data_IF_069859016459
#
_entry.id   IF_069859016459
#
_cell.length_a   1.000
_cell.length_b   1.000
_cell.length_c   1.000
_cell.angle_alpha   90.00
_cell.angle_beta   90.00
_cell.angle_gamma   90.00
#
_symmetry.space_group_name_H-M   'P 1'
#
loop_
_entity.id
_entity.type
_entity.pdbx_description
1 polymer ?
#
# COMPACT_ATOMS: atom_id res chain seq x y z
N UNK A 1 -13.91 9.02 57.66
CA UNK A 1 -13.52 9.19 56.16
C UNK A 1 -12.88 7.47 55.34
N UNK A 2 -13.77 6.62 55.10
CA UNK A 2 -13.77 4.98 54.69
C UNK A 2 -13.78 4.85 54.01
N UNK A 3 -12.74 4.23 53.28
CA UNK A 3 -12.63 3.97 51.69
C UNK A 3 -13.07 2.45 51.73
N UNK A 4 -14.23 2.30 50.81
CA UNK A 4 -14.75 1.22 50.02
C UNK A 4 -14.74 0.46 48.86
N UNK A 5 -13.07 0.05 48.55
CA UNK A 5 -12.92 0.05 47.17
C UNK A 5 -12.39 -1.54 46.98
N UNK A 6 -12.21 -2.34 47.98
CA UNK A 6 -12.00 -3.59 47.36
C UNK A 6 -13.10 -5.24 47.41
N UNK A 7 -14.68 -4.62 47.09
CA UNK A 7 -15.45 -6.08 46.83
C UNK A 7 -15.71 -6.62 45.41
N UNK A 8 -15.36 -5.14 44.91
CA UNK A 8 -15.93 -5.50 43.24
C UNK A 8 -14.95 -6.57 42.49
N UNK A 9 -13.92 -6.55 42.50
CA UNK A 9 -12.94 -7.15 41.89
C UNK A 9 -12.49 -8.15 42.23
N UNK A 10 -13.22 -9.23 43.55
CA UNK A 10 -12.80 -10.40 43.42
C UNK A 10 -14.19 -11.58 42.53
N UNK A 11 -15.57 -10.26 42.62
CA UNK A 11 -16.75 -11.39 42.24
C UNK A 11 -16.34 -11.25 40.53
N UNK A 12 -16.19 -10.71 40.02
CA UNK A 12 -15.99 -10.71 38.38
C UNK A 12 -14.91 -11.54 38.36
N UNK A 13 -13.72 -11.86 38.63
CA UNK A 13 -12.84 -13.13 39.04
C UNK A 13 -13.68 -14.54 38.88
N UNK A 14 -14.07 -14.41 40.10
CA UNK A 14 -15.17 -15.75 40.00
C UNK A 14 -15.81 -16.07 38.76
N UNK A 15 -16.95 -14.94 38.13
CA UNK A 15 -18.06 -15.45 37.39
C UNK A 15 -17.17 -15.81 36.14
N UNK A 16 -16.16 -15.10 35.58
CA UNK A 16 -15.21 -15.11 34.51
C UNK A 16 -14.67 -16.70 34.28
N UNK A 17 -14.07 -17.07 35.61
CA UNK A 17 -13.94 -18.73 35.93
C UNK A 17 -14.86 -19.40 35.21
N UNK A 18 -16.00 -19.63 36.15
CA UNK A 18 -16.95 -20.31 35.76
C UNK A 18 -17.29 -20.47 34.36
N UNK A 19 -17.76 -19.08 33.40
CA UNK A 19 -17.94 -18.72 32.52
C UNK A 19 -17.07 -19.41 31.26
N UNK A 20 -15.71 -19.30 31.30
CA UNK A 20 -14.62 -20.10 30.98
C UNK A 20 -14.88 -21.77 31.01
N UNK A 21 -15.31 -22.19 31.98
CA UNK A 21 -15.20 -23.55 32.60
C UNK A 21 -16.13 -24.27 31.79
N UNK A 22 -17.91 -23.67 31.19
CA UNK A 22 -18.87 -23.85 31.05
C UNK A 22 -18.33 -23.84 29.33
N UNK A 23 -17.78 -22.77 28.93
CA UNK A 23 -17.31 -23.27 27.39
C UNK A 23 -16.01 -24.12 26.82
N UNK A 24 -15.43 -24.29 28.09
CA UNK A 24 -14.96 -25.86 27.81
C UNK A 24 -15.47 -26.99 27.88
N UNK A 25 -16.65 -27.20 28.73
CA UNK A 25 -17.39 -28.60 28.67
C UNK A 25 -18.54 -28.41 27.19
N UNK A 26 -19.14 -27.74 26.97
CA UNK A 26 -19.65 -27.74 25.55
C UNK A 26 -19.43 -27.28 24.07
N UNK A 27 -17.72 -27.31 24.21
CA UNK A 27 -17.38 -27.38 22.84
C UNK A 27 -16.67 -28.42 22.56
N UNK A 28 -17.13 -29.11 21.92
CA UNK A 28 -16.67 -30.19 20.84
C UNK A 28 -15.80 -29.75 20.07
N UNK A 29 -14.23 -30.71 20.34
CA UNK A 29 -12.41 -30.42 19.82
C UNK A 29 -12.88 -30.74 18.22
N UNK A 30 -13.09 -29.41 17.66
CA UNK A 30 -13.04 -29.45 15.80
C UNK A 30 -11.30 -29.81 15.63
N UNK A 31 -10.79 -30.99 15.24
CA UNK A 31 -9.64 -30.85 14.55
C UNK A 31 -8.96 -29.88 13.46
N UNK A 32 -8.35 -28.92 14.18
CA UNK A 32 -8.12 -28.36 12.96
C UNK A 32 -6.85 -28.85 12.29
N UNK A 33 -6.86 -29.20 11.11
CA UNK A 33 -5.82 -30.08 10.44
C UNK A 33 -4.41 -29.69 10.24
N UNK A 34 -3.38 -29.86 10.06
CA UNK A 34 -2.04 -29.02 10.15
C UNK A 34 -2.23 -29.06 8.89
N UNK A 35 -1.85 -27.11 8.85
CA UNK A 35 -1.50 -26.58 7.21
C UNK A 35 -0.44 -27.46 6.82
N UNK A 36 -0.27 -28.42 5.92
CA UNK A 36 1.14 -28.47 5.89
C UNK A 36 2.13 -27.95 4.99
N UNK A 37 3.43 -26.94 5.20
CA UNK A 37 3.87 -26.21 4.99
C UNK A 37 4.38 -26.67 3.43
N UNK A 38 3.98 -25.76 2.77
CA UNK A 38 4.76 -25.85 1.07
C UNK A 38 6.05 -25.47 1.09
N UNK A 39 7.06 -25.94 1.33
CA UNK A 39 8.41 -25.66 1.00
C UNK A 39 8.67 -25.88 -0.38
N UNK A 40 9.42 -25.18 -0.89
CA UNK A 40 9.93 -25.68 -2.30
C UNK A 40 9.09 -25.16 -3.46
N UNK A 41 9.80 -24.29 -4.43
CA UNK A 41 10.13 -24.64 -5.74
C UNK A 41 10.86 -23.21 -6.07
N UNK A 42 12.20 -23.80 -6.15
CA UNK A 42 13.44 -23.27 -7.03
C UNK A 42 13.39 -23.09 -8.40
N UNK A 43 13.05 -22.42 -9.22
CA UNK A 43 12.99 -22.07 -10.29
C UNK A 43 15.03 -21.82 -11.15
N UNK A 44 15.90 -22.56 -10.91
CA UNK A 44 16.73 -22.75 -11.67
C UNK A 44 16.33 -23.49 -12.90
N UNK A 45 16.42 -22.82 -14.36
CA UNK A 45 17.09 -23.47 -15.50
C UNK A 45 17.47 -22.54 -16.22
N UNK A 46 19.00 -22.98 -16.41
CA UNK A 46 19.82 -22.74 -17.62
C UNK A 46 19.59 -23.17 -18.66
N UNK A 47 20.03 -23.59 -19.57
CA UNK A 47 20.19 -23.86 -21.16
C UNK A 47 19.77 -23.04 -22.05
N UNK A 48 20.57 -22.83 -23.13
CA UNK A 48 20.91 -23.51 -24.57
C UNK A 48 19.83 -23.49 -25.34
N UNK A 49 19.89 -22.86 -26.50
CA UNK A 49 19.33 -23.20 -27.63
C UNK A 49 19.95 -21.87 -28.86
N UNK A 50 20.85 -22.79 -29.19
CA UNK A 50 21.14 -22.33 -30.68
C UNK A 50 20.43 -22.54 -31.64
N UNK A 51 20.03 -21.65 -32.53
CA UNK A 51 19.28 -21.98 -33.96
C UNK A 51 19.67 -21.22 -35.08
N UNK A 52 20.51 -21.22 -35.88
CA UNK A 52 20.91 -20.73 -36.90
C UNK A 52 20.07 -20.36 -38.07
N UNK A 53 19.39 -19.45 -38.32
CA UNK A 53 18.41 -19.21 -39.81
C UNK A 53 19.17 -18.09 -40.51
N UNK A 54 19.72 -19.04 -41.33
CA UNK A 54 20.31 -17.95 -42.33
C UNK A 54 18.99 -17.42 -43.43
N UNK A 55 18.66 -16.25 -43.93
CA UNK A 55 17.65 -16.05 -44.56
C UNK A 55 17.93 -14.88 -45.05
N UNK A 56 17.66 -14.36 -46.34
CA UNK A 56 18.79 -13.01 -46.86
C UNK A 56 17.49 -11.65 -47.16
N UNK A 57 18.26 -10.31 -46.82
CA UNK A 57 18.01 -9.16 -46.65
C UNK A 57 17.13 -9.16 -48.09
N UNK A 58 15.45 -8.25 -47.89
CA UNK A 58 15.40 -7.47 -48.86
C UNK A 58 14.95 -6.09 -48.05
N UNK A 59 15.38 -4.95 -48.37
CA UNK A 59 14.98 -3.67 -48.49
C UNK A 59 13.80 -2.97 -48.74
N UNK A 60 12.69 -2.67 -47.75
CA UNK A 60 12.09 -1.68 -48.17
C UNK A 60 11.40 -0.49 -47.29
N UNK A 61 12.01 0.33 -47.55
CA UNK A 61 11.65 2.01 -47.71
C UNK A 61 10.30 1.98 -47.33
N UNK A 62 9.78 2.50 -46.30
CA UNK A 62 8.24 3.19 -46.42
C UNK A 62 8.60 4.61 -45.79
N UNK A 63 8.75 5.72 -45.89
CA UNK A 63 7.87 6.97 -45.37
C UNK A 63 6.43 6.68 -45.46
N UNK A 64 5.76 7.07 -44.61
CA UNK A 64 4.47 7.75 -44.01
C UNK A 64 4.77 8.19 -42.93
N UNK A 65 4.51 9.86 -43.12
CA UNK A 65 4.51 10.92 -41.68
C UNK A 65 2.82 10.91 -41.66
N UNK A 66 2.71 11.29 -40.43
CA UNK A 66 1.54 12.16 -39.75
C UNK A 66 0.46 11.78 -39.53
N UNK A 67 -0.85 11.93 -38.77
CA UNK A 67 -1.17 12.55 -38.61
C UNK A 67 -1.56 12.67 -36.93
N UNK A 68 -1.17 13.60 -35.86
CA UNK A 68 -1.15 14.02 -34.71
C UNK A 68 -2.84 14.33 -34.15
N UNK A 69 -3.33 13.41 -33.30
CA UNK A 69 -3.71 14.15 -32.09
C UNK A 69 -4.01 13.46 -30.91
N UNK A 70 -3.46 13.87 -29.72
CA UNK A 70 -2.80 15.66 -28.86
C UNK A 70 -2.78 15.37 -27.79
N UNK A 71 -1.88 15.83 -26.82
CA UNK A 71 -0.91 16.03 -25.45
C UNK A 71 -0.61 14.74 -25.02
N UNK A 72 0.69 14.51 -25.82
CA UNK A 72 1.80 14.18 -25.30
C UNK A 72 1.97 15.11 -23.52
N UNK A 73 2.04 14.54 -22.54
CA UNK A 73 2.74 15.06 -21.39
C UNK A 73 4.14 14.77 -21.56
N UNK A 74 4.52 16.14 -21.26
CA UNK A 74 6.13 15.91 -21.44
C UNK A 74 6.55 15.41 -19.97
N UNK A 75 6.80 13.82 -19.51
CA UNK A 75 7.23 13.50 -18.56
C UNK A 75 8.82 13.86 -18.30
N UNK A 76 9.38 14.91 -17.69
CA UNK A 76 10.36 15.76 -17.29
C UNK A 76 10.81 14.06 -16.61
N UNK A 77 12.04 13.65 -17.62
CA UNK A 77 13.01 13.00 -16.78
C UNK A 77 13.81 13.46 -15.78
N UNK A 78 13.70 12.66 -14.70
CA UNK A 78 14.61 13.36 -13.49
C UNK A 78 16.03 12.83 -13.55
N UNK A 79 16.89 14.05 -13.11
CA UNK A 79 18.03 14.33 -13.51
C UNK A 79 18.47 13.32 -12.67
N UNK A 80 20.03 13.21 -12.81
CA UNK A 80 20.45 12.47 -11.90
C UNK A 80 21.27 12.89 -10.41
N UNK A 81 21.34 14.24 -9.95
CA UNK A 81 21.20 14.33 -9.07
C UNK A 81 19.77 13.92 -8.32
N UNK A 82 18.67 14.25 -9.01
CA UNK A 82 17.31 13.57 -8.17
C UNK A 82 17.40 12.15 -8.07
N UNK A 83 17.69 11.74 -8.96
CA UNK A 83 18.10 9.72 -8.78
C UNK A 83 18.93 9.36 -7.86
N UNK A 84 20.34 10.35 -7.64
CA UNK A 84 20.81 9.74 -6.56
C UNK A 84 20.54 10.63 -5.38
N UNK A 85 19.70 11.65 -4.56
CA UNK A 85 18.98 12.08 -3.60
C UNK A 85 18.12 10.93 -3.29
N UNK A 86 17.55 10.52 -4.17
CA UNK A 86 16.28 9.72 -3.99
C UNK A 86 16.41 8.05 -3.49
N UNK A 87 17.76 7.52 -4.40
CA UNK A 87 18.53 6.72 -3.99
C UNK A 87 19.07 6.37 -2.42
N UNK A 88 19.73 7.27 -1.92
CA UNK A 88 19.97 7.80 -0.70
C UNK A 88 18.91 7.67 0.24
N UNK A 89 17.72 8.05 0.34
CA UNK A 89 16.43 8.18 0.79
C UNK A 89 16.06 6.68 1.03
N UNK A 90 15.99 5.67 0.19
CA UNK A 90 15.39 4.40 -0.01
C UNK A 90 15.37 3.68 1.51
N UNK A 91 17.05 3.25 1.70
CA UNK A 91 16.96 2.87 3.11
C UNK A 91 16.00 3.39 4.13
N UNK A 92 15.86 4.43 4.37
CA UNK A 92 15.11 5.77 5.22
C UNK A 92 13.90 5.22 5.24
N UNK A 93 13.41 4.63 4.10
CA UNK A 93 11.75 4.89 3.72
C UNK A 93 11.95 3.34 4.75
N UNK A 94 12.36 2.02 4.26
CA UNK A 94 12.74 1.21 4.63
C UNK A 94 12.47 0.66 6.05
N UNK A 95 13.30 1.70 6.66
CA UNK A 95 13.50 1.33 8.17
C UNK A 95 12.15 2.24 8.54
N UNK A 96 11.46 3.36 7.84
CA UNK A 96 10.70 3.76 8.78
C UNK A 96 9.35 3.02 8.92
N UNK A 97 9.19 1.83 8.06
CA UNK A 97 7.86 1.01 7.54
C UNK A 97 7.82 0.29 8.92
N UNK A 98 8.84 -0.05 9.73
CA UNK A 98 8.93 -0.80 11.21
C UNK A 98 8.92 -0.36 12.14
N UNK A 99 9.42 1.07 12.46
CA UNK A 99 8.50 1.94 13.68
C UNK A 99 7.59 2.80 13.83
N UNK A 100 6.52 2.46 14.24
CA UNK A 100 5.21 3.35 14.43
C UNK A 100 4.97 4.23 13.52
N UNK A 101 4.99 4.69 13.24
CA UNK A 101 4.87 6.36 12.19
C UNK A 101 4.51 7.38 12.86
N UNK A 102 4.19 8.09 13.96
CA UNK A 102 4.10 9.14 14.84
C UNK A 102 4.60 10.19 13.37
N UNK A 103 3.44 10.95 12.55
CA UNK A 103 4.03 11.32 11.82
C UNK A 103 4.14 12.46 12.30
N UNK A 104 5.68 12.65 11.87
CA UNK A 104 6.85 13.78 12.54
C UNK A 104 6.83 14.91 11.17
N UNK A 105 5.68 15.14 10.65
CA UNK A 105 5.20 16.34 9.32
C UNK A 105 5.91 16.31 8.56
N UNK A 106 6.93 15.12 8.14
CA UNK A 106 7.73 15.23 7.18
C UNK A 106 6.84 15.43 5.87
N UNK A 107 7.24 16.27 5.08
CA UNK A 107 6.58 16.45 3.64
C UNK A 107 7.92 16.06 2.48
N UNK A 108 6.63 15.38 1.35
CA UNK A 108 7.19 14.62 0.73
C UNK A 108 7.05 15.91 -0.97
N UNK A 109 8.29 16.26 -1.48
CA UNK A 109 7.66 16.57 -2.66
C UNK A 109 6.90 15.63 -3.32
N UNK A 110 5.73 16.17 -4.63
CA UNK A 110 4.86 15.66 -4.92
C UNK A 110 5.63 14.38 -6.20
N UNK A 111 7.25 14.53 -6.71
CA UNK A 111 8.60 13.66 -6.90
C UNK A 111 8.27 12.57 -5.85
N UNK A 112 8.81 12.71 -5.02
CA UNK A 112 8.98 11.70 -3.45
C UNK A 112 7.68 10.91 -3.48
N UNK A 113 6.72 11.58 -3.80
CA UNK A 113 5.25 10.91 -3.34
C UNK A 113 4.47 10.02 -4.76
N UNK A 114 5.16 10.34 -5.70
CA UNK A 114 5.01 9.28 -7.13
C UNK A 114 5.85 8.56 -6.92
N UNK A 115 6.71 8.38 -6.54
CA UNK A 115 8.45 7.73 -6.52
C UNK A 115 7.96 6.41 -5.25
N UNK A 116 7.30 6.96 -4.23
CA UNK A 116 6.65 5.90 -3.35
C UNK A 116 5.49 5.36 -3.39
N UNK A 117 4.29 5.92 -4.53
CA UNK A 117 3.16 4.94 -5.11
C UNK A 117 3.95 4.28 -6.23
N UNK A 118 5.15 3.94 -6.80
CA UNK A 118 5.74 3.26 -7.63
C UNK A 118 6.26 2.11 -7.18
N UNK A 119 6.56 2.36 -6.37
CA UNK A 119 7.49 1.68 -5.12
C UNK A 119 6.42 0.58 -4.37
N UNK A 120 5.57 1.15 -3.95
CA UNK A 120 4.49 0.60 -3.46
C UNK A 120 3.32 -0.30 -4.44
N UNK A 121 3.04 0.18 -5.53
CA UNK A 121 2.49 -0.43 -6.64
C UNK A 121 3.30 -1.20 -7.31
N UNK A 122 4.74 -1.92 -7.46
CA UNK A 122 5.03 -3.24 -7.80
C UNK A 122 5.30 -3.92 -6.54
N UNK A 123 5.47 -3.61 -5.07
CA UNK A 123 5.19 -4.74 -4.25
C UNK A 123 4.01 -5.22 -3.96
N UNK A 124 2.16 -4.23 -4.29
CA UNK A 124 1.15 -5.23 -4.25
C UNK A 124 1.03 -5.58 -5.64
N UNK A 125 1.77 -5.55 -6.53
CA UNK A 125 1.12 -6.29 -8.14
C UNK A 125 0.35 -5.32 -8.56
N UNK A 126 0.01 -4.25 -8.57
CA UNK A 126 -0.64 -3.19 -9.15
C UNK A 126 -0.06 -2.19 -10.42
N UNK A 127 -1.26 -2.71 -11.49
CA UNK A 127 -0.40 -1.63 -12.73
C UNK A 127 -0.50 0.29 -11.86
N UNK A 128 0.96 0.27 -12.36
CA UNK A 128 1.69 1.85 -11.85
C UNK A 128 0.82 2.72 -12.44
N UNK A 129 0.11 2.75 -13.76
CA UNK A 129 -0.43 3.85 -14.44
C UNK A 129 -1.56 4.26 -13.77
N UNK A 130 -2.32 3.00 -13.32
CA UNK A 130 -3.71 3.49 -12.87
C UNK A 130 -3.63 3.75 -11.67
N UNK A 131 -2.70 3.09 -10.61
CA UNK A 131 -2.95 3.98 -9.05
C UNK A 131 -2.48 5.33 -9.66
N UNK A 132 -0.94 5.60 -10.00
CA UNK A 132 -0.70 6.87 -10.15
C UNK A 132 -2.18 8.14 -10.93
N UNK A 133 -2.66 7.39 -11.47
CA UNK A 133 -3.61 8.38 -12.69
C UNK A 133 -5.05 8.70 -11.04
N UNK A 134 -5.06 7.61 -10.26
CA UNK A 134 -6.03 7.71 -9.40
C UNK A 134 -5.41 9.11 -8.18
N UNK A 135 -3.80 8.76 -8.06
CA UNK A 135 -3.65 9.69 -7.33
C UNK A 135 -3.53 11.24 -7.41
N UNK A 136 -3.19 11.03 -8.52
CA UNK A 136 -3.19 12.58 -9.47
C UNK A 136 -4.72 12.93 -9.87
N UNK A 137 -5.80 12.67 -9.62
CA UNK A 137 -7.06 12.81 -9.74
C UNK A 137 -7.31 12.94 -8.21
N UNK A 138 -7.28 12.72 -7.25
CA UNK A 138 -7.57 12.78 -6.25
C UNK A 138 -7.02 13.68 -4.75
N UNK A 139 -5.39 13.80 -5.29
CA UNK A 139 -4.70 15.22 -4.44
C UNK A 139 -3.69 15.84 -5.60
N UNK A 140 -3.64 15.40 -6.31
CA UNK A 140 -2.59 15.99 -7.54
C UNK A 140 -1.02 15.40 -6.79
N UNK A 141 -1.14 14.38 -6.54
CA UNK A 141 0.27 13.85 -5.44
C UNK A 141 0.58 14.66 -4.52
N UNK A 142 -0.90 15.24 -3.82
CA UNK A 142 -0.24 16.02 -3.05
C UNK A 142 -0.43 15.28 -1.17
N UNK A 143 0.62 14.56 -0.21
CA UNK A 143 0.23 13.99 0.73
C UNK A 143 -0.38 14.62 1.74
N UNK A 144 -0.22 16.14 1.76
CA UNK A 144 -1.03 16.67 2.71
C UNK A 144 -2.42 17.53 2.15
N UNK A 145 -3.20 16.85 0.95
CA UNK A 145 -4.43 17.19 0.50
C UNK A 145 -5.59 17.35 1.66
N UNK A 146 -6.11 18.59 1.66
CA UNK A 146 -7.63 17.99 2.68
C UNK A 146 -8.43 18.37 1.45
N UNK A 147 -9.65 17.76 1.46
CA UNK A 147 -11.04 18.19 0.38
C UNK A 147 -11.24 19.64 1.23
N UNK A 148 -12.17 20.22 0.24
CA UNK A 148 -13.01 21.61 0.56
C UNK A 148 -13.61 21.41 1.68
N UNK A 149 -14.20 20.05 2.43
CA UNK A 149 -15.24 20.05 3.38
C UNK A 149 -14.47 19.26 4.78
N UNK A 150 -13.18 19.09 4.61
CA UNK A 150 -12.51 18.65 5.32
C UNK A 150 -12.79 16.82 5.90
N UNK A 151 -13.49 16.52 4.93
CA UNK A 151 -13.74 14.92 4.68
C UNK A 151 -12.70 13.47 4.38
N UNK A 152 -12.29 14.51 4.01
CA UNK A 152 -11.24 13.11 3.00
C UNK A 152 -9.58 13.98 2.90
N UNK A 153 -8.95 13.19 3.25
CA UNK A 153 -7.25 13.26 3.66
C UNK A 153 -6.37 12.59 2.70
N UNK A 154 -4.99 13.23 2.29
CA UNK A 154 -3.90 12.51 1.80
C UNK A 154 -4.40 11.80 0.71
N UNK A 155 -2.79 11.22 0.06
CA UNK A 155 -2.25 10.96 -1.73
C UNK A 155 -3.90 10.92 -1.75
N UNK A 156 -4.18 9.59 -1.38
CA UNK A 156 -5.69 8.86 -1.99
C UNK A 156 -7.15 9.17 -1.57
N UNK A 157 -6.71 10.25 -0.50
CA UNK A 157 -8.28 10.96 -0.32
C UNK A 157 -9.29 10.17 0.56
N UNK A 158 -8.94 9.30 1.97
CA UNK A 158 -9.38 8.67 2.88
C UNK A 158 -10.81 9.05 3.87
N UNK A 159 -11.76 8.51 3.90
CA UNK A 159 -12.76 9.32 4.42
C UNK A 159 -12.21 9.04 5.68
N UNK A 160 -12.63 10.12 6.90
CA UNK A 160 -11.92 10.05 8.32
C UNK A 160 -12.72 8.63 8.88
N UNK A 161 -13.98 8.41 8.86
CA UNK A 161 -14.92 7.28 8.97
C UNK A 161 -13.78 6.07 8.53
N UNK A 162 -14.11 5.63 7.40
CA UNK A 162 -13.00 4.65 6.62
C UNK A 162 -11.73 4.53 7.39
N UNK A 163 -11.06 5.31 7.40
CA UNK A 163 -9.31 5.05 8.50
C UNK A 163 -9.70 4.76 9.79
N UNK A 164 -10.35 5.93 10.44
CA UNK A 164 -10.61 5.46 12.03
C UNK A 164 -11.13 3.60 12.04
N UNK A 165 -11.60 3.08 11.02
CA UNK A 165 -11.80 1.45 11.03
C UNK A 165 -10.89 0.53 10.69
N UNK A 166 -10.16 1.42 10.03
CA UNK A 166 -8.68 0.68 9.49
C UNK A 166 -7.27 0.22 10.71
N UNK A 167 -6.74 -0.72 10.48
CA UNK A 167 -5.52 -1.03 11.78
C UNK A 167 -4.75 0.29 12.04
N UNK A 168 -4.08 1.41 11.14
CA UNK A 168 -3.52 2.67 11.09
C UNK A 168 -4.35 3.70 11.86
N UNK A 169 -5.82 3.54 11.36
CA UNK A 169 -6.25 4.70 12.03
C UNK A 169 -6.55 4.37 13.64
N UNK A 170 -7.08 3.17 14.04
CA UNK A 170 -7.02 2.61 15.33
C UNK A 170 -5.72 3.28 16.21
N UNK A 171 -4.63 2.80 15.43
CA UNK A 171 -3.36 3.25 16.12
C UNK A 171 -2.76 4.44 15.83
N UNK A 172 -3.86 5.64 15.52
CA UNK A 172 -3.85 6.98 15.34
C UNK A 172 -2.50 7.46 14.73
N UNK A 173 -2.58 6.72 13.69
CA UNK A 173 -1.43 7.24 12.03
C UNK A 173 -2.04 8.20 11.76
N UNK A 174 -1.00 9.28 11.60
CA UNK A 174 -1.75 10.41 10.69
C UNK A 174 -2.23 9.72 9.01
N UNK A 175 -3.63 10.52 8.28
CA UNK A 175 -3.66 10.02 7.23
C UNK A 175 -2.93 10.94 5.74
N UNK A 176 -2.47 11.80 6.49
CA UNK A 176 -1.47 12.44 6.05
C UNK A 176 0.26 11.89 5.78
N UNK A 177 0.51 10.46 6.83
CA UNK A 177 1.47 10.34 6.51
C UNK A 177 1.54 9.48 4.86
N UNK A 178 2.25 9.32 4.06
CA UNK A 178 2.47 9.75 2.54
C UNK A 178 2.78 7.94 2.22
N UNK A 179 3.37 7.34 3.10
CA UNK A 179 3.54 6.15 3.08
C UNK A 179 2.75 5.49 3.62
N UNK A 180 2.25 5.54 4.84
CA UNK A 180 1.46 4.55 5.19
C UNK A 180 -0.27 5.13 4.50
N UNK A 181 -0.14 5.99 4.24
CA UNK A 181 -1.51 6.55 2.91
C UNK A 181 -1.69 5.41 2.09
N UNK A 182 -0.66 5.87 1.25
CA UNK A 182 0.13 4.91 -0.21
C UNK A 182 -0.15 3.61 -0.05
N UNK A 183 0.37 2.75 1.46
CA UNK A 183 0.42 1.63 1.53
C UNK A 183 -0.83 0.93 2.07
N UNK A 184 -1.62 1.74 2.28
CA UNK A 184 -3.12 1.48 3.09
C UNK A 184 -4.05 1.34 1.44
N UNK A 185 -3.92 2.41 0.59
CA UNK A 185 -3.96 2.02 -0.39
C UNK A 185 -4.61 1.25 -1.45
N UNK A 186 -3.06 0.57 -1.60
CA UNK A 186 -2.62 -0.36 -2.56
C UNK A 186 -2.81 -1.85 -1.84
N UNK A 187 -2.67 -1.82 -0.82
CA UNK A 187 -3.55 -2.97 0.18
C UNK A 187 -5.23 -2.87 -0.30
N UNK A 188 -5.40 -1.88 0.13
CA UNK A 188 -7.62 -2.37 0.03
C UNK A 188 -7.37 -2.26 -1.54
N UNK A 189 -6.94 -1.76 -2.46
CA UNK A 189 -6.91 -2.01 -3.76
C UNK A 189 -7.23 -3.13 -4.30
N UNK A 190 -5.41 -4.10 -3.78
CA UNK A 190 -5.00 -5.37 -3.90
C UNK A 190 -6.18 -6.17 -3.78
N UNK A 191 -7.27 -6.19 -2.31
CA UNK A 191 -8.48 -7.34 -1.99
C UNK A 191 -9.38 -6.48 -2.19
N UNK A 192 -9.66 -5.44 -2.88
CA UNK A 192 -11.14 -5.14 -3.14
C UNK A 192 -11.54 -4.41 -4.97
N UNK A 193 -10.22 -4.52 -5.39
CA UNK A 193 -10.16 -3.67 -6.53
C UNK A 193 -10.34 -1.93 -6.15
N UNK A 194 -11.09 -1.36 -7.43
CA UNK A 194 -10.75 0.04 -7.59
C UNK A 194 -11.68 0.77 -7.21
N UNK A 195 -12.98 -0.08 -7.28
CA UNK A 195 -14.32 0.73 -6.96
C UNK A 195 -15.14 1.84 -5.73
N UNK A 196 -13.83 1.82 -4.55
CA UNK A 196 -13.83 2.82 -3.76
C UNK A 196 -13.31 4.44 -4.35
N UNK A 197 -12.60 4.19 -5.55
CA UNK A 197 -12.19 5.75 -6.04
C UNK A 197 -13.02 6.19 -7.57
N UNK A 198 -13.65 7.52 -7.39
CA UNK A 198 -14.54 8.09 -8.45
C UNK A 198 -13.38 7.88 -9.87
N UNK A 199 -12.01 8.20 -9.26
CA UNK A 199 -11.38 8.72 -10.36
C UNK A 199 -11.11 7.19 -11.09
N UNK A 200 -10.97 7.49 -12.57
CA UNK A 200 -10.15 6.12 -13.38
C UNK A 200 -9.53 6.15 -14.38
#
# INVERSE_FOLDING_TARGET
MIKNETVETTFYRSVLKLLLLVLFLAGGFIPIKPVQAMQGLLYARESTGLSRITGPARNLINKSETSQVGRAAKTKKMTNSQVKQWSANLPRIATQSKAASTFRGQKFSKNEVEALIRESARRYGLPVDRVLRIARCESKLDHTAISRHGTYWGVYQFSIEMWNNMPEGKGKIDRRDAVVNINVAHRHMKAHGYSAWGCK
#
